data_IF_528168711893
#
_entry.id   IF_528168711893
#
_cell.length_a   1.000
_cell.length_b   1.000
_cell.length_c   1.000
_cell.angle_alpha   90.00
_cell.angle_beta   90.00
_cell.angle_gamma   90.00
#
_symmetry.space_group_name_H-M   'P 1'
#
loop_
_entity.id
_entity.type
_entity.pdbx_description
1 polymer ?
#
# COMPACT_ATOMS: atom_id res chain seq x y z
N UNK A 1 -1.88 -7.06 -23.31
CA UNK A 1 -1.27 -5.92 -21.80
C UNK A 1 -2.27 -6.83 -20.62
N UNK A 2 -1.67 -6.71 -19.74
CA UNK A 2 -2.47 -6.94 -18.34
C UNK A 2 -2.10 -5.22 -17.51
N UNK A 3 -3.28 -4.63 -17.41
CA UNK A 3 -2.89 -3.64 -16.65
C UNK A 3 -3.07 -4.34 -14.60
N UNK A 4 -2.09 -3.18 -14.42
CA UNK A 4 -1.80 -3.70 -13.13
C UNK A 4 -2.62 -3.55 -11.92
N UNK A 5 -2.93 -4.27 -10.95
CA UNK A 5 -4.04 -4.46 -10.13
C UNK A 5 -3.43 -4.44 -8.81
N UNK A 6 -3.75 -3.58 -7.63
CA UNK A 6 -3.50 -2.91 -6.55
C UNK A 6 -3.65 -5.18 -5.86
N UNK A 7 -2.63 -5.12 -5.17
CA UNK A 7 -2.86 -6.12 -4.09
C UNK A 7 -3.62 -5.42 -2.74
N UNK A 8 -4.31 -6.48 -1.70
CA UNK A 8 -4.73 -6.08 -0.62
C UNK A 8 -3.67 -5.43 -0.03
N UNK A 9 -3.92 -4.28 1.12
CA UNK A 9 -2.78 -3.67 2.23
C UNK A 9 -2.84 -4.44 2.78
N UNK A 10 -1.16 -4.43 3.94
CA UNK A 10 -0.79 -5.29 4.43
C UNK A 10 -1.46 -4.46 6.28
N UNK A 11 -1.11 -5.77 7.04
CA UNK A 11 -1.50 -4.99 8.15
C UNK A 11 -0.77 -3.65 8.31
N UNK A 12 -1.33 -2.80 9.26
CA UNK A 12 -0.93 -1.85 9.68
C UNK A 12 -0.08 -1.88 10.69
N UNK A 13 2.05 -0.93 10.68
CA UNK A 13 2.66 -1.08 11.42
C UNK A 13 1.88 -1.22 12.91
N UNK A 14 3.09 -1.05 14.22
CA UNK A 14 2.61 -0.74 15.03
C UNK A 14 2.96 0.79 15.50
N UNK A 15 2.07 0.98 16.18
CA UNK A 15 2.05 2.79 16.40
C UNK A 15 3.48 2.86 16.83
N UNK A 16 4.05 3.83 16.48
CA UNK A 16 5.14 4.90 16.66
C UNK A 16 5.24 5.27 18.30
N UNK A 17 4.74 5.37 18.36
CA UNK A 17 4.38 5.82 20.29
C UNK A 17 3.50 4.70 20.75
N UNK A 18 3.61 4.69 22.19
CA UNK A 18 2.77 3.89 23.18
C UNK A 18 1.43 4.49 23.60
N UNK A 19 2.11 6.12 24.14
CA UNK A 19 1.44 6.91 24.64
C UNK A 19 1.03 8.33 23.73
N UNK A 20 0.38 8.93 23.63
CA UNK A 20 0.23 10.39 22.98
C UNK A 20 -0.51 10.10 21.34
N UNK A 21 0.52 11.01 20.85
CA UNK A 21 -0.10 11.21 19.09
C UNK A 21 1.17 10.25 18.54
N UNK A 22 0.83 8.86 17.40
CA UNK A 22 1.51 8.31 17.12
C UNK A 22 1.62 8.24 15.49
N UNK A 23 1.97 7.67 15.16
CA UNK A 23 1.80 7.47 13.15
C UNK A 23 1.74 5.75 13.36
N UNK A 24 0.74 5.27 12.55
CA UNK A 24 1.17 4.06 12.03
C UNK A 24 1.12 3.93 10.46
N UNK A 25 1.69 2.93 9.63
CA UNK A 25 2.14 2.43 8.11
C UNK A 25 1.25 1.41 8.17
N UNK A 26 1.27 1.47 6.27
CA UNK A 26 0.81 -0.14 5.89
C UNK A 26 0.84 0.19 4.27
N UNK A 27 1.25 -1.21 3.77
CA UNK A 27 1.51 -1.18 2.29
C UNK A 27 0.76 -2.28 1.45
N UNK A 28 0.84 -1.49 0.21
CA UNK A 28 0.27 -2.02 -0.79
C UNK A 28 1.16 -2.66 -1.98
N UNK A 29 1.06 -3.65 -3.21
CA UNK A 29 1.73 -3.39 -3.92
C UNK A 29 0.88 -3.39 -5.12
N UNK A 30 1.90 -3.09 -6.59
CA UNK A 30 0.60 -3.43 -7.94
C UNK A 30 0.98 -5.03 -8.29
N UNK A 31 0.37 -5.83 -7.63
CA UNK A 31 1.05 -7.13 -7.82
C UNK A 31 -0.28 -8.22 -8.48
N UNK A 32 -1.30 -7.19 -8.04
CA UNK A 32 -2.72 -8.30 -7.96
C UNK A 32 -3.76 -8.12 -9.16
N UNK A 33 -3.44 -8.16 -10.27
CA UNK A 33 -2.45 -8.70 -11.34
C UNK A 33 -1.03 -7.89 -10.97
N UNK A 34 0.13 -7.87 -11.79
CA UNK A 34 1.22 -7.64 -11.96
C UNK A 34 1.08 -6.85 -13.61
N UNK A 35 1.55 -5.56 -13.78
CA UNK A 35 1.20 -5.13 -15.20
C UNK A 35 2.27 -6.02 -16.23
N UNK A 36 1.87 -6.43 -17.25
CA UNK A 36 2.25 -7.07 -18.10
C UNK A 36 2.04 -6.71 -19.76
N UNK A 37 3.30 -6.91 -20.56
CA UNK A 37 3.02 -6.90 -21.92
C UNK A 37 2.87 -5.25 -22.23
N UNK A 38 2.86 -5.04 -21.74
CA UNK A 38 2.86 -3.03 -21.97
C UNK A 38 1.15 -2.01 -21.50
N UNK A 39 0.68 -3.05 -20.05
CA UNK A 39 -0.31 -2.67 -19.50
C UNK A 39 -0.14 -1.64 -18.22
N UNK A 40 -0.92 -0.91 -17.94
CA UNK A 40 -0.33 0.18 -17.17
C UNK A 40 -0.01 0.09 -15.61
N UNK A 41 0.57 0.48 -15.05
CA UNK A 41 1.08 0.51 -14.02
C UNK A 41 -0.07 1.37 -13.09
N UNK A 42 -0.07 0.68 -11.46
CA UNK A 42 -0.97 1.21 -10.20
C UNK A 42 -1.41 2.47 -10.23
N UNK A 43 -2.32 3.68 -10.67
CA UNK A 43 -2.45 4.64 -10.19
C UNK A 43 -2.83 4.92 -8.64
N UNK A 44 -1.66 5.70 -7.65
CA UNK A 44 -1.64 6.10 -6.42
C UNK A 44 -0.64 5.72 -5.95
N UNK A 45 -0.61 5.62 -4.20
CA UNK A 45 0.25 5.35 -3.59
C UNK A 45 -0.04 3.72 -3.21
N UNK A 46 1.78 3.52 -3.03
CA UNK A 46 1.76 1.99 -2.70
C UNK A 46 2.03 2.00 -0.95
N UNK A 47 2.32 3.27 -0.44
CA UNK A 47 1.94 3.13 1.42
C UNK A 47 1.09 4.20 1.89
N UNK A 48 0.30 3.92 2.87
CA UNK A 48 -0.68 4.77 3.60
C UNK A 48 0.15 5.18 5.22
N UNK A 49 0.27 6.43 5.78
CA UNK A 49 0.52 6.50 6.96
C UNK A 49 -0.70 7.54 7.13
N UNK A 50 -1.33 6.74 8.85
CA UNK A 50 -2.04 7.26 9.48
C UNK A 50 -2.01 7.53 11.06
N UNK A 51 -2.57 8.32 11.67
CA UNK A 51 -2.41 8.44 13.30
C UNK A 51 -2.81 7.45 13.66
N UNK A 52 -2.73 7.43 15.35
CA UNK A 52 -2.77 6.09 16.03
C UNK A 52 -2.14 7.24 17.10
#
# INVERSE_FOLDING_TARGET
AVDGGWSDWSAWSDCSVTCGVGSQTRDRGCTNPAPEHGGVECDGNTEETQEC
#
